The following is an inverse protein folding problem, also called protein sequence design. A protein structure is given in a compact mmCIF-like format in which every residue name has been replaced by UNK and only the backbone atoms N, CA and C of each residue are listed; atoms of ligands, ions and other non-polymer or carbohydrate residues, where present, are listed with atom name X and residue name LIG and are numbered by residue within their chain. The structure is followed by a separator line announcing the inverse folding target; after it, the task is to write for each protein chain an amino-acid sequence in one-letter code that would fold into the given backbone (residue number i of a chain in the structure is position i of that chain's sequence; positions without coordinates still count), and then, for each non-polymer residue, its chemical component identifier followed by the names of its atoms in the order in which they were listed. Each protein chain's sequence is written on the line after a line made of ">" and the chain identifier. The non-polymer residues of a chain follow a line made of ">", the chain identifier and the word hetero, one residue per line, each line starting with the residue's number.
data_IF_544708742720
#
_entry.id   IF_544708742720
#
_cell.length_a   1.000
_cell.length_b   1.000
_cell.length_c   1.000
_cell.angle_alpha   90.00
_cell.angle_beta   90.00
_cell.angle_gamma   90.00
#
_symmetry.space_group_name_H-M   'P 1'
#
loop_
_entity.id
_entity.type
_entity.pdbx_description
1 polymer ?
#
# COMPACT_ATOMS: atom_id res chain seq x y z
N UNK A 1 -1.00 -5.82 13.96
CA UNK A 1 -1.93 -6.92 13.79
C UNK A 1 -2.26 -7.11 15.55
N UNK A 2 -3.38 -6.58 16.27
CA UNK A 2 -3.60 -6.85 17.10
C UNK A 2 -2.62 -6.79 18.32
N UNK A 3 -1.23 -6.74 18.19
CA UNK A 3 0.10 -6.49 19.37
C UNK A 3 1.10 -5.76 18.71
N UNK A 4 0.23 -4.50 17.71
CA UNK A 4 0.94 -3.31 17.07
C UNK A 4 2.13 -3.69 16.61
N UNK A 5 2.47 -5.24 15.86
CA UNK A 5 3.84 -5.59 15.61
C UNK A 5 3.77 -5.36 13.94
N UNK A 6 4.23 -4.93 13.34
CA UNK A 6 4.12 -4.74 11.52
C UNK A 6 5.29 -5.23 11.02
N UNK A 7 6.82 -5.35 11.84
CA UNK A 7 7.98 -5.89 10.95
C UNK A 7 8.17 -7.23 10.29
N UNK A 8 7.22 -7.88 10.39
CA UNK A 8 6.82 -9.12 9.86
C UNK A 8 5.86 -9.51 8.71
N UNK A 9 6.15 -9.97 7.01
CA UNK A 9 5.11 -10.05 6.28
C UNK A 9 6.07 -9.20 5.06
N UNK A 10 4.94 -8.35 3.82
CA UNK A 10 5.12 -8.14 2.80
C UNK A 10 5.33 -6.77 3.32
N UNK A 11 6.14 -5.72 3.14
CA UNK A 11 7.05 -4.93 3.09
C UNK A 11 6.10 -4.00 2.09
N UNK A 12 5.60 -2.44 2.24
CA UNK A 12 4.50 -1.93 1.70
C UNK A 12 5.72 -1.19 0.66
N UNK A 13 7.07 -1.05 0.47
CA UNK A 13 7.58 -0.54 -1.02
C UNK A 13 7.40 -1.48 -1.78
N UNK A 14 7.31 -2.94 -1.12
CA UNK A 14 7.30 -4.05 -2.33
C UNK A 14 6.07 -3.87 -2.90
N UNK A 15 4.91 -4.15 -2.23
CA UNK A 15 3.25 -3.68 -2.59
C UNK A 15 3.00 -2.58 -3.23
N UNK A 16 3.99 -1.56 -3.41
CA UNK A 16 3.61 -0.33 -3.96
C UNK A 16 4.48 -0.42 -5.40
N UNK A 17 5.46 -1.13 -5.42
CA UNK A 17 6.27 -1.32 -6.61
C UNK A 17 4.68 -2.11 -7.31
N UNK A 18 4.78 -3.36 -7.15
CA UNK A 18 3.67 -4.05 -7.70
C UNK A 18 2.46 -3.71 -8.35
N UNK A 19 1.63 -2.78 -6.95
CA UNK A 19 0.47 -1.84 -7.52
C UNK A 19 1.25 -0.75 -8.73
N UNK A 20 2.41 -0.45 -9.34
CA UNK A 20 2.48 0.46 -9.69
C UNK A 20 2.57 -0.43 -11.39
N UNK A 21 3.05 -1.60 -11.50
CA UNK A 21 2.81 -2.04 -12.90
C UNK A 21 1.18 -2.73 -13.12
N UNK A 22 0.50 -2.82 -12.11
CA UNK A 22 -1.07 -2.85 -12.23
C UNK A 22 -1.71 -1.17 -12.69
N UNK A 23 -1.61 -0.31 -11.94
CA UNK A 23 -1.81 0.39 -12.79
C UNK A 23 -1.78 1.03 -13.85
N UNK A 24 -0.45 1.13 -14.76
CA UNK A 24 0.02 1.00 -15.44
C UNK A 24 -0.31 0.08 -16.65
N UNK A 25 -0.51 -1.03 -16.34
CA UNK A 25 -1.37 -1.56 -17.42
C UNK A 25 -2.79 -1.52 -17.44
N UNK A 26 -3.45 -1.07 -15.88
CA UNK A 26 -4.93 -0.65 -16.18
C UNK A 26 -4.87 0.99 -17.30
N UNK A 27 -3.39 1.43 -17.21
CA UNK A 27 -4.34 2.50 -18.07
C UNK A 27 -3.48 2.40 -19.64
N UNK A 28 -2.88 1.31 -19.84
CA UNK A 28 -2.79 0.76 -21.46
C UNK A 28 -3.93 -0.23 -21.67
N UNK A 29 -4.53 -0.77 -20.97
CA UNK A 29 -6.35 -1.38 -21.35
C UNK A 29 -7.23 -1.00 -21.29
N UNK A 30 -7.03 0.67 -20.55
CA UNK A 30 -8.87 1.31 -20.40
C UNK A 30 -9.82 1.02 -19.49
N UNK A 31 -8.96 -0.29 -18.52
CA UNK A 31 -9.14 -0.71 -17.02
C UNK A 31 -9.45 0.95 -15.61
N UNK A 32 -10.42 0.43 -15.31
CA UNK A 32 -10.56 1.60 -14.03
C UNK A 32 -10.49 0.80 -12.95
N UNK A 33 -9.14 1.61 -11.99
CA UNK A 33 -9.02 0.75 -11.20
C UNK A 33 -9.17 1.75 -9.61
N UNK A 34 -10.01 2.99 -9.39
CA UNK A 34 -10.13 3.56 -8.67
C UNK A 34 -9.89 3.00 -7.22
N UNK A 35 -10.68 1.83 -6.78
CA UNK A 35 -10.16 1.65 -5.56
C UNK A 35 -8.26 1.15 -5.24
N UNK A 36 -7.63 0.88 -6.25
CA UNK A 36 -6.45 0.31 -6.41
C UNK A 36 -5.86 1.44 -6.03
N UNK A 37 -5.94 2.36 -7.06
CA UNK A 37 -5.71 3.86 -6.71
C UNK A 37 -5.33 4.54 -5.48
N UNK A 38 -6.67 4.38 -4.54
CA UNK A 38 -6.91 5.10 -3.82
C UNK A 38 -6.07 4.65 -2.17
N UNK A 39 -5.76 2.61 -2.60
CA UNK A 39 -5.01 1.98 -1.78
C UNK A 39 -3.52 2.29 -1.77
N UNK A 40 -3.15 2.46 -3.06
CA UNK A 40 -1.54 3.36 -3.43
C UNK A 40 -0.85 4.21 -2.59
N UNK A 41 -2.57 5.19 -3.31
CA UNK A 41 -2.15 7.07 -2.18
C UNK A 41 -2.25 6.49 -0.80
N UNK A 42 -2.66 5.16 0.01
CA UNK A 42 -2.72 5.10 1.46
C UNK A 42 -1.28 4.76 1.79
N UNK A 43 -0.41 4.11 1.21
CA UNK A 43 0.57 3.02 1.48
C UNK A 43 1.65 4.23 0.42
N UNK A 44 1.40 5.37 -0.34
CA UNK A 44 2.49 6.32 -0.04
C UNK A 44 2.20 7.57 0.67
N UNK A 45 1.71 7.68 1.51
CA UNK A 45 1.37 8.37 2.85
C UNK A 45 2.18 7.46 3.65
N UNK A 46 2.16 6.49 3.68
CA UNK A 46 2.93 5.34 4.86
C UNK A 46 4.18 5.19 4.82
N UNK A 47 4.98 5.23 3.49
CA UNK A 47 6.01 5.26 3.32
C UNK A 47 6.75 6.78 3.30
N UNK A 48 5.88 7.68 3.23
CA UNK A 48 5.73 9.19 3.74
C UNK A 48 6.72 9.11 5.38
N UNK A 49 5.85 8.13 6.07
CA UNK A 49 5.62 8.13 7.55
C UNK A 49 7.13 7.40 7.75
N UNK A 50 7.48 6.59 6.87
CA UNK A 50 8.91 6.40 7.35
C UNK A 50 8.33 5.07 7.75
N UNK A 51 7.51 3.81 7.10
CA UNK A 51 6.66 2.80 7.35
C UNK A 51 6.93 1.81 5.96
N UNK A 52 8.07 2.35 5.10
CA UNK A 52 7.82 1.71 4.22
C UNK A 52 8.48 0.08 3.96
N UNK A 53 9.10 -0.57 5.16
CA UNK A 53 9.34 -1.59 5.69
C UNK A 53 8.17 -2.27 6.56
N UNK A 54 7.26 -1.54 6.90
CA UNK A 54 5.92 -2.33 7.72
C UNK A 54 5.43 -3.68 6.79
N UNK A 55 4.41 -4.36 7.06
CA UNK A 55 3.93 -4.86 6.27
C UNK A 55 2.70 -4.50 6.11
N UNK A 56 2.39 -4.58 5.02
CA UNK A 56 0.87 -4.42 4.68
C UNK A 56 -0.06 -4.15 5.09
N UNK A 57 -0.75 -5.11 6.67
CA UNK A 57 -1.67 -4.78 7.41
C UNK A 57 -1.19 -3.50 8.07
N UNK A 58 0.11 -2.77 8.35
CA UNK A 58 -0.15 -1.46 8.73
C UNK A 58 -0.75 -0.33 8.60
N UNK A 59 -1.50 -0.26 6.62
CA UNK A 59 -2.87 0.33 6.94
C UNK A 59 -3.99 0.45 7.68
N UNK A 60 -3.84 -0.65 8.78
CA UNK A 60 -4.94 -0.96 9.63
C UNK A 60 -4.25 0.15 10.63
N UNK A 61 -3.31 1.20 11.04
CA UNK A 61 -2.68 1.93 11.75
C UNK A 61 -4.08 3.34 11.35
N UNK A 62 -3.62 3.67 10.26
CA UNK A 62 -4.72 4.46 9.23
C UNK A 62 -6.15 4.84 10.10
N UNK A 63 -7.16 3.62 9.98
CA UNK A 63 -8.06 3.46 10.73
C UNK A 63 -8.13 3.65 12.22
N UNK A 64 -7.00 3.35 12.84
CA UNK A 64 -7.62 3.96 14.96
C UNK A 64 -6.93 5.05 15.00
N UNK A 65 -6.66 5.81 14.39
CA UNK A 65 -5.93 7.44 15.15
C UNK A 65 -6.89 7.78 15.82
#
# INVERSE_FOLDING_TARGET
>A
MLSDFFEHGFAVDWMRKDLGFVLEEAIANGSNFEVTTLVDTFYAEKQQRGGGRWDTSSLFRRLRS
#
